data_IF_399386923656
#
_entry.id   IF_399386923656
#
_cell.length_a   1.000
_cell.length_b   1.000
_cell.length_c   1.000
_cell.angle_alpha   90.00
_cell.angle_beta   90.00
_cell.angle_gamma   90.00
#
_symmetry.space_group_name_H-M   'P 1'
#
loop_
_entity.id
_entity.type
_entity.pdbx_description
1 polymer ?
#
# COMPACT_ATOMS: atom_id res chain seq x y z
N UNK A 1 14.78 -12.12 2.31
CA UNK A 1 14.74 -11.46 3.87
C UNK A 1 15.80 -11.03 4.47
N UNK A 2 16.00 -10.26 5.32
CA UNK A 2 17.36 -9.51 5.21
C UNK A 2 17.96 -10.24 6.12
N UNK A 3 19.18 -10.44 6.34
CA UNK A 3 20.16 -11.35 6.87
C UNK A 3 19.57 -10.50 8.58
N UNK A 4 20.55 -11.74 9.64
CA UNK A 4 19.59 -11.19 11.07
C UNK A 4 20.38 -9.87 11.30
N UNK A 5 21.83 -9.50 10.78
CA UNK A 5 22.41 -8.48 11.29
C UNK A 5 21.64 -6.91 10.85
N UNK A 6 20.90 -7.16 9.83
CA UNK A 6 20.08 -5.89 9.51
C UNK A 6 19.19 -5.46 10.59
N UNK A 7 18.59 -6.35 10.97
CA UNK A 7 17.40 -6.26 12.46
C UNK A 7 18.17 -6.04 13.92
N UNK A 8 19.86 -5.83 13.73
CA UNK A 8 20.45 -5.88 15.10
C UNK A 8 20.68 -3.74 14.97
N UNK A 9 20.73 -3.38 13.28
CA UNK A 9 20.77 -2.19 13.39
C UNK A 9 19.74 -0.70 14.48
N UNK A 10 20.16 -0.22 15.06
CA UNK A 10 19.11 1.09 15.49
C UNK A 10 17.85 1.52 14.43
N UNK A 11 17.24 1.94 14.91
CA UNK A 11 15.56 2.22 14.13
C UNK A 11 16.01 2.76 13.05
N UNK A 12 16.84 4.05 13.40
CA UNK A 12 17.20 5.30 12.45
C UNK A 12 17.52 4.89 11.20
N UNK A 13 18.83 4.12 11.60
CA UNK A 13 19.55 3.44 10.33
C UNK A 13 19.02 2.75 9.67
N UNK A 14 18.10 1.62 10.03
CA UNK A 14 17.21 0.67 9.68
C UNK A 14 16.15 1.99 8.68
N UNK A 15 15.36 2.25 9.59
CA UNK A 15 14.43 3.53 8.06
C UNK A 15 15.70 4.40 7.57
N UNK A 16 16.62 4.86 7.17
CA UNK A 16 17.02 5.73 6.25
C UNK A 16 17.49 4.83 5.27
N UNK A 17 17.89 3.52 5.60
CA UNK A 17 18.14 2.70 4.45
C UNK A 17 17.15 2.43 3.76
N UNK A 18 15.85 2.29 4.60
CA UNK A 18 14.49 1.66 3.76
C UNK A 18 14.20 2.75 3.08
N UNK A 19 13.93 3.98 3.62
CA UNK A 19 13.67 5.17 2.90
C UNK A 19 14.45 5.29 1.37
N UNK A 20 15.63 5.50 1.81
CA UNK A 20 16.35 5.71 0.44
C UNK A 20 16.09 4.77 -0.57
N UNK A 21 15.96 3.35 0.18
CA UNK A 21 15.07 2.57 -0.87
C UNK A 21 13.73 2.39 -1.67
N UNK A 22 13.20 2.84 -1.10
CA UNK A 22 11.61 3.12 -1.54
C UNK A 22 11.31 4.19 -2.19
N UNK A 23 12.10 5.30 -1.97
CA UNK A 23 12.36 6.40 -2.93
C UNK A 23 12.56 6.33 -4.28
N UNK A 24 14.16 5.34 -4.15
CA UNK A 24 14.46 5.09 -5.43
C UNK A 24 13.24 3.88 -6.37
N UNK A 25 13.13 2.85 -5.58
CA UNK A 25 12.33 2.32 -6.25
C UNK A 25 10.81 2.85 -6.67
N UNK A 26 9.84 3.34 -5.54
CA UNK A 26 8.75 4.03 -5.94
C UNK A 26 9.25 4.94 -7.60
N UNK A 27 10.24 5.72 -7.09
CA UNK A 27 10.50 6.62 -8.43
C UNK A 27 11.18 6.11 -9.99
N UNK A 28 11.91 4.88 -9.78
CA UNK A 28 12.19 3.89 -11.31
C UNK A 28 11.84 2.51 -11.24
N UNK A 29 10.62 1.83 -9.91
CA UNK A 29 10.45 0.63 -10.35
C UNK A 29 11.35 -0.18 -9.81
N UNK A 30 11.07 -1.43 -9.78
CA UNK A 30 11.96 -2.49 -9.07
C UNK A 30 13.69 -2.66 -10.25
N UNK A 31 12.99 -2.76 -11.65
CA UNK A 31 14.11 -3.03 -12.72
C UNK A 31 14.68 -1.59 -13.25
N UNK A 32 14.50 -0.10 -12.75
CA UNK A 32 15.06 0.86 -13.05
C UNK A 32 15.67 1.03 -11.93
N UNK A 33 15.36 0.87 -10.80
CA UNK A 33 16.02 1.14 -9.58
C UNK A 33 17.52 0.60 -9.46
N UNK A 34 18.70 1.95 -9.33
CA UNK A 34 20.20 1.73 -8.82
C UNK A 34 20.43 1.24 -7.58
N UNK A 35 20.78 0.34 -7.40
CA UNK A 35 21.03 0.09 -5.88
C UNK A 35 22.39 1.08 -5.89
N UNK A 36 23.36 1.37 -6.36
CA UNK A 36 24.10 2.02 -5.99
C UNK A 36 23.83 3.67 -5.40
N UNK A 37 22.99 4.13 -6.20
CA UNK A 37 21.84 5.14 -5.56
C UNK A 37 21.52 5.08 -4.35
N UNK A 38 20.82 3.97 -3.93
CA UNK A 38 20.57 3.75 -3.07
C UNK A 38 21.13 3.96 -1.31
N UNK A 39 22.44 3.09 -1.63
CA UNK A 39 23.52 3.14 -0.60
C UNK A 39 24.31 4.23 -0.76
N UNK A 40 24.24 4.93 -1.71
CA UNK A 40 24.73 6.17 -1.60
C UNK A 40 23.90 7.56 -0.72
N UNK A 41 22.38 7.66 -0.70
CA UNK A 41 21.70 8.43 -0.27
C UNK A 41 21.29 7.51 1.19
N UNK A 42 21.21 6.21 1.28
CA UNK A 42 21.37 5.69 2.41
C UNK A 42 22.81 5.87 3.52
N UNK A 43 23.64 6.10 3.09
CA UNK A 43 24.95 6.56 3.57
C UNK A 43 25.66 5.65 4.20
N UNK A 44 25.70 4.34 3.07
CA UNK A 44 25.99 2.93 3.70
C UNK A 44 27.39 2.37 2.40
N UNK A 45 27.97 2.04 2.88
CA UNK A 45 28.99 1.20 1.38
C UNK A 45 28.59 0.21 1.02
N UNK A 46 29.01 -0.20 -0.37
CA UNK A 46 28.70 -1.58 -0.89
C UNK A 46 28.98 -2.62 -0.11
N UNK A 47 29.70 -2.50 0.45
CA UNK A 47 30.54 -3.81 1.67
C UNK A 47 29.26 -4.08 2.70
N UNK A 48 29.19 -3.14 3.28
CA UNK A 48 27.90 -3.08 4.10
C UNK A 48 26.67 -3.14 3.47
N UNK A 49 25.94 -3.29 2.46
CA UNK A 49 24.87 -3.20 1.72
C UNK A 49 24.97 -5.03 1.86
N UNK A 50 26.04 -5.69 1.13
CA UNK A 50 25.93 -7.62 0.86
C UNK A 50 26.34 -7.78 2.40
N UNK A 51 26.34 -7.22 3.75
CA UNK A 51 26.40 -7.67 5.04
C UNK A 51 25.06 -7.63 5.45
N UNK A 52 24.29 -7.14 4.82
CA UNK A 52 22.12 -6.98 5.38
C UNK A 52 21.85 -7.73 4.13
N UNK A 53 22.07 -7.40 3.29
CA UNK A 53 21.13 -7.93 2.01
C UNK A 53 21.76 -8.84 0.99
N UNK A 54 21.32 -10.12 0.47
CA UNK A 54 21.80 -10.84 -0.36
C UNK A 54 21.86 -10.01 -1.87
N UNK A 55 21.10 -9.47 -2.17
CA UNK A 55 20.92 -8.85 -3.63
C UNK A 55 19.96 -7.75 -3.21
N UNK A 56 19.47 -7.22 -4.53
CA UNK A 56 18.55 -5.79 -4.84
C UNK A 56 17.27 -6.80 -4.72
N UNK A 57 16.55 -7.44 -4.93
CA UNK A 57 15.64 -8.28 -4.47
C UNK A 57 15.37 -8.26 -3.21
N UNK A 58 16.42 -8.84 -2.78
CA UNK A 58 16.05 -9.40 -1.16
C UNK A 58 16.17 -7.41 -0.17
N UNK A 59 16.79 -6.77 -0.81
CA UNK A 59 16.33 -5.16 -0.39
C UNK A 59 14.83 -4.61 -0.65
N UNK A 60 14.90 -4.80 -1.96
CA UNK A 60 13.22 -4.66 -2.20
C UNK A 60 12.13 -5.35 -1.23
N UNK A 61 12.35 -6.60 -1.18
CA UNK A 61 11.17 -7.48 -0.25
C UNK A 61 11.24 -6.76 0.88
N UNK A 62 12.20 -6.39 1.47
CA UNK A 62 12.82 -6.33 2.67
C UNK A 62 11.78 -4.45 3.18
N UNK A 63 12.18 -3.79 2.37
CA UNK A 63 11.54 -2.53 2.11
C UNK A 63 10.01 -1.92 1.84
N UNK A 64 9.80 -3.21 1.22
CA UNK A 64 7.97 -3.33 0.77
C UNK A 64 7.27 -4.07 1.83
N UNK A 65 7.95 -5.20 2.29
CA UNK A 65 7.31 -5.55 3.80
C UNK A 65 7.22 -4.62 4.98
N UNK A 66 8.12 -3.91 5.18
CA UNK A 66 8.34 -3.05 6.27
C UNK A 66 7.13 -1.84 6.25
N UNK A 67 6.97 -1.16 4.65
CA UNK A 67 6.02 -0.04 4.60
C UNK A 67 4.73 -0.75 4.43
N UNK A 68 4.51 -1.99 3.82
CA UNK A 68 3.25 -2.85 3.74
C UNK A 68 2.72 -2.90 5.22
N UNK A 69 3.20 -3.41 6.22
CA UNK A 69 3.40 -3.63 7.78
C UNK A 69 2.81 -2.19 8.30
N UNK A 70 3.82 -0.75 8.01
CA UNK A 70 3.27 0.41 8.89
C UNK A 70 1.75 0.65 7.98
N UNK A 71 1.50 0.90 6.63
CA UNK A 71 0.42 0.80 5.92
C UNK A 71 -0.61 0.21 6.81
N UNK A 72 -0.61 -1.03 7.03
CA UNK A 72 -1.75 -1.91 7.41
C UNK A 72 -1.91 -1.92 8.74
N UNK A 73 -0.96 -1.20 9.78
CA UNK A 73 -0.90 -0.85 11.05
C UNK A 73 -1.59 0.55 10.84
N UNK A 74 -1.72 1.36 10.32
CA UNK A 74 -2.17 2.83 10.72
C UNK A 74 -3.60 2.76 9.63
N UNK A 75 -4.06 1.65 9.09
CA UNK A 75 -5.40 1.56 9.27
C UNK A 75 -6.28 0.90 9.55
N UNK A 76 -6.00 1.28 10.93
CA UNK A 76 -6.88 0.77 12.32
C UNK A 76 -8.05 1.53 12.59
N UNK A 77 -9.35 0.95 11.70
CA UNK A 77 -10.81 1.10 11.60
C UNK A 77 -11.26 -0.55 12.25
N UNK A 78 -12.33 -0.16 12.65
CA UNK A 78 -13.18 -1.03 13.07
C UNK A 78 -14.69 -1.10 12.29
N UNK A 79 -14.45 -2.17 10.78
CA UNK A 79 -15.37 -2.15 10.29
C UNK A 79 -16.85 -2.53 10.84
N UNK A 80 -17.02 -3.60 12.14
CA UNK A 80 -17.79 -3.58 12.89
C UNK A 80 -18.37 -2.12 13.45
N UNK A 81 -18.46 -0.96 13.52
CA UNK A 81 -18.92 0.53 13.81
C UNK A 81 -19.34 0.64 12.72
N UNK A 82 -19.03 0.63 11.63
CA UNK A 82 -19.62 1.18 10.41
C UNK A 82 -21.40 0.71 10.61
N UNK A 83 -22.17 1.26 9.84
CA UNK A 83 -23.48 1.35 9.78
C UNK A 83 -24.00 1.62 8.50
N UNK A 84 -25.51 1.37 8.20
CA UNK A 84 -25.73 1.71 6.51
C UNK A 84 -25.92 3.60 6.86
N UNK A 85 -26.08 4.25 7.47
CA UNK A 85 -26.38 5.47 7.89
C UNK A 85 -24.06 6.40 7.18
N UNK A 86 -23.39 5.86 8.36
CA UNK A 86 -22.27 6.48 7.85
C UNK A 86 -21.11 5.77 6.95
N UNK A 87 -21.49 4.09 6.70
CA UNK A 87 -20.58 3.30 5.55
C UNK A 87 -19.61 4.31 4.80
N UNK A 88 -20.08 4.87 4.02
CA UNK A 88 -19.72 5.33 2.70
C UNK A 88 -18.61 6.81 3.28
N UNK A 89 -19.06 7.49 4.44
CA UNK A 89 -17.98 8.50 5.31
C UNK A 89 -16.96 7.91 5.87
N UNK A 90 -17.49 7.12 6.50
CA UNK A 90 -16.16 6.18 7.36
C UNK A 90 -14.97 5.50 6.52
N UNK A 91 -15.34 5.13 4.77
CA UNK A 91 -14.47 4.66 4.27
C UNK A 91 -14.03 5.81 3.43
N UNK A 92 -14.79 6.86 3.25
CA UNK A 92 -14.06 7.98 2.78
C UNK A 92 -12.88 8.50 4.09
N UNK A 93 -13.28 8.72 5.64
CA UNK A 93 -12.54 8.89 6.29
C UNK A 93 -11.17 7.57 6.30
N UNK A 94 -11.39 7.00 5.75
CA UNK A 94 -10.15 5.46 6.08
C UNK A 94 -8.96 6.10 4.42
N UNK A 95 -9.63 6.33 3.60
CA UNK A 95 -8.82 6.78 2.34
C UNK A 95 -8.37 8.17 2.85
N UNK A 96 -9.01 9.21 3.64
CA UNK A 96 -8.51 10.48 3.72
C UNK A 96 -7.43 10.53 4.73
N UNK A 97 -7.59 9.78 5.66
CA UNK A 97 -6.56 9.32 6.67
C UNK A 97 -5.14 8.87 5.86
N UNK A 98 -5.32 7.99 5.40
CA UNK A 98 -4.24 7.45 4.36
C UNK A 98 -3.29 8.50 3.42
N UNK A 99 -3.89 8.76 2.55
CA UNK A 99 -3.73 9.68 1.84
C UNK A 99 -2.74 11.28 2.62
N UNK A 100 -3.72 11.61 3.08
CA UNK A 100 -3.12 12.85 4.72
C UNK A 100 -1.58 12.48 4.98
N UNK A 101 -1.99 11.33 5.64
CA UNK A 101 -0.71 11.14 6.73
C UNK A 101 0.81 10.55 5.73
N UNK A 102 0.45 10.32 4.78
CA UNK A 102 1.52 9.67 3.55
C UNK A 102 1.42 11.28 2.51
N UNK A 103 1.31 12.21 2.80
CA UNK A 103 1.60 13.30 1.86
C UNK A 103 2.99 13.32 1.63
N UNK A 104 3.71 14.04 3.22
CA UNK A 104 4.85 14.25 2.94
C UNK A 104 5.95 12.82 2.58
N UNK A 105 5.29 11.31 2.91
CA UNK A 105 5.73 10.20 2.35
C UNK A 105 5.47 9.51 1.23
N UNK A 106 5.31 10.02 0.43
CA UNK A 106 4.73 9.15 -0.85
C UNK A 106 5.46 8.15 -1.50
N UNK A 107 6.42 7.61 -1.16
CA UNK A 107 7.50 6.48 -1.32
C UNK A 107 6.48 4.92 -0.73
N UNK A 108 6.12 5.58 0.83
CA UNK A 108 5.44 4.53 1.62
C UNK A 108 4.60 3.72 0.70
N UNK A 109 3.45 4.16 -0.05
CA UNK A 109 2.72 4.00 -0.94
C UNK A 109 3.80 3.45 -2.24
N UNK A 110 4.24 4.31 -2.96
CA UNK A 110 4.87 3.98 -3.94
C UNK A 110 5.69 2.97 -3.90
N UNK A 111 6.29 2.47 -3.43
CA UNK A 111 7.24 0.88 -3.06
C UNK A 111 6.26 -0.21 -3.07
N UNK A 112 5.09 0.31 -3.19
CA UNK A 112 3.88 -1.14 -3.03
C UNK A 112 3.33 -1.26 -5.02
N UNK A 113 3.41 0.14 -5.28
CA UNK A 113 3.20 0.08 -7.09
C UNK A 113 4.06 -0.28 -7.79
N UNK A 114 5.15 -0.07 -7.27
CA UNK A 114 6.96 0.04 -7.86
C UNK A 114 6.91 -1.33 -8.73
N UNK A 115 6.64 -2.43 -8.21
CA UNK A 115 6.80 -4.17 -8.66
C UNK A 115 6.12 -4.53 -9.85
N UNK A 116 5.07 -3.77 -10.39
CA UNK A 116 4.32 -4.36 -11.01
C UNK A 116 3.35 -5.36 -10.56
N UNK A 117 2.54 -5.85 -11.45
CA UNK A 117 1.55 -7.36 -11.20
C UNK A 117 1.83 -7.96 -10.67
N UNK A 118 1.77 -8.64 -9.53
CA UNK A 118 2.10 -9.58 -8.84
C UNK A 118 1.12 -10.66 -9.40
N UNK A 119 1.17 -12.29 -9.42
CA UNK A 119 0.32 -13.17 -9.94
C UNK A 119 -0.36 -13.36 -8.24
N UNK A 120 -1.51 -14.29 -8.14
CA UNK A 120 -1.84 -14.21 -6.93
C UNK A 120 -1.46 -15.43 -6.46
N UNK A 121 -0.79 -16.17 -7.18
CA UNK A 121 0.04 -17.41 -6.87
C UNK A 121 1.21 -17.43 -6.36
N UNK A 122 2.15 -16.55 -6.87
CA UNK A 122 3.79 -15.54 -6.59
C UNK A 122 3.41 -15.21 -5.48
N UNK A 123 2.61 -14.68 -5.13
CA UNK A 123 2.12 -13.45 -3.75
C UNK A 123 2.01 -14.52 -2.46
N UNK A 124 1.10 -15.24 -2.59
CA UNK A 124 1.19 -16.44 -1.97
C UNK A 124 2.13 -17.26 -1.31
N UNK A 125 3.09 -17.37 -2.48
CA UNK A 125 4.61 -18.32 -1.69
C UNK A 125 5.53 -17.10 -1.79
N UNK A 126 5.06 -16.01 -1.30
CA UNK A 126 6.48 -15.01 -1.23
C UNK A 126 5.98 -14.77 0.75
N UNK A 127 7.24 -14.05 1.29
CA UNK A 127 7.79 -13.72 2.49
C UNK A 127 6.09 -12.69 2.11
N UNK A 128 5.40 -12.02 1.64
CA UNK A 128 4.15 -11.23 2.04
C UNK A 128 3.25 -11.49 2.18
N UNK A 129 2.97 -13.10 1.99
CA UNK A 129 1.54 -14.03 2.24
C UNK A 129 0.95 -13.67 3.03
N UNK A 130 1.11 -13.49 4.42
CA UNK A 130 0.62 -13.40 5.68
C UNK A 130 0.13 -11.68 5.58
N UNK A 131 0.51 -10.62 5.05
CA UNK A 131 0.42 -9.52 4.92
C UNK A 131 -0.70 -9.36 3.98
N UNK A 132 -0.94 -10.00 2.73
CA UNK A 132 -1.77 -9.73 1.41
C UNK A 132 -2.78 -10.99 2.36
N UNK A 133 -2.52 -11.65 2.82
CA UNK A 133 -3.86 -12.25 3.50
C UNK A 133 -4.65 -11.70 4.63
N UNK A 134 -3.61 -10.85 5.14
CA UNK A 134 -4.58 -9.37 6.62
C UNK A 134 -5.12 -8.42 5.31
N UNK A 135 -4.76 -8.07 4.33
CA UNK A 135 -5.35 -7.32 3.64
C UNK A 135 -6.68 -7.55 2.88
N UNK A 136 -5.99 -8.79 2.26
CA UNK A 136 -7.94 -9.11 1.46
C UNK A 136 -8.76 -9.41 2.50
N UNK A 137 -8.20 -10.25 3.83
CA UNK A 137 -9.07 -9.84 4.92
C UNK A 137 -10.26 -8.65 5.21
N UNK A 138 -9.40 -7.98 5.41
CA UNK A 138 -10.12 -6.51 5.75
C UNK A 138 -10.60 -6.00 4.43
N UNK A 139 -10.71 -6.51 2.81
CA UNK A 139 -11.20 -5.75 2.42
C UNK A 139 -12.80 -6.95 1.86
N UNK A 140 -12.07 -8.20 2.54
CA UNK A 140 -14.02 -8.95 2.10
C UNK A 140 -14.75 -8.86 3.77
N UNK A 141 -13.58 -8.36 4.67
CA UNK A 141 -14.62 -7.92 6.34
C UNK A 141 -15.63 -6.82 5.57
N UNK A 142 -15.25 -5.72 5.09
CA UNK A 142 -15.95 -4.46 4.43
C UNK A 142 -16.99 -4.24 3.59
N UNK A 143 -16.57 -5.51 2.43
CA UNK A 143 -17.73 -6.10 1.40
C UNK A 143 -18.74 -6.59 2.06
N UNK A 144 -18.16 -7.22 3.48
CA UNK A 144 -19.42 -8.27 3.97
C UNK A 144 -20.11 -7.18 4.75
N UNK A 145 -19.44 -6.44 5.40
CA UNK A 145 -20.29 -5.38 6.15
C UNK A 145 -20.93 -4.60 5.64
N UNK A 146 -20.56 -3.95 4.37
CA UNK A 146 -21.71 -3.14 3.81
C UNK A 146 -23.33 -3.84 2.98
N UNK A 147 -22.60 -5.44 2.64
CA UNK A 147 -23.73 -6.07 2.52
C UNK A 147 -24.75 -6.54 3.51
N UNK A 148 -24.21 -6.59 4.56
CA UNK A 148 -24.87 -6.89 5.86
C UNK A 148 -26.35 -5.74 6.11
N UNK A 149 -25.51 -4.46 5.92
CA UNK A 149 -26.23 -3.42 6.04
C UNK A 149 -27.16 -2.82 5.19
N UNK A 150 -27.14 -3.58 3.66
CA UNK A 150 -27.62 -3.20 2.44
C UNK A 150 -27.02 -2.25 1.81
N UNK A 151 -26.00 -1.76 2.65
CA UNK A 151 -25.34 -0.54 1.13
C UNK A 151 -24.62 -1.30 0.43
N UNK A 152 -23.95 -2.08 0.13
CA UNK A 152 -23.17 -3.00 -0.98
C UNK A 152 -24.15 -3.63 -1.47
N UNK A 153 -24.25 -3.45 -2.96
CA UNK A 153 -25.07 -5.12 -3.78
C UNK A 153 -24.79 -6.22 -3.26
N UNK A 154 -25.96 -7.52 -3.84
CA UNK A 154 -25.74 -8.45 -3.50
C UNK A 154 -26.21 -9.25 -5.22
N UNK A 155 -26.53 -8.86 -6.43
CA UNK A 155 -26.58 -9.22 -7.33
C UNK A 155 -24.91 -9.27 -8.10
N UNK A 156 -23.50 -9.55 -7.75
CA UNK A 156 -22.92 -9.70 -7.91
C UNK A 156 -21.94 -11.11 -7.47
N UNK A 157 -20.98 -11.49 -7.80
CA UNK A 157 -20.52 -12.61 -7.13
C UNK A 157 -19.18 -12.00 -6.27
N UNK A 158 -19.38 -12.24 -5.05
CA UNK A 158 -18.37 -11.44 -3.77
C UNK A 158 -17.44 -11.45 -4.49
N UNK A 159 -15.84 -12.32 -5.33
CA UNK A 159 -15.08 -12.76 -5.91
C UNK A 159 -14.64 -11.72 -7.02
N UNK A 160 -16.23 -11.42 -8.09
CA UNK A 160 -15.62 -10.28 -8.71
C UNK A 160 -16.18 -8.90 -8.35
N UNK A 161 -16.90 -8.74 -7.56
CA UNK A 161 -16.64 -7.34 -6.32
C UNK A 161 -15.29 -6.87 -5.96
N UNK A 162 -14.77 -7.58 -5.03
CA UNK A 162 -13.48 -7.96 -4.64
C UNK A 162 -12.48 -7.24 -6.07
N UNK A 163 -12.44 -7.98 -6.87
CA UNK A 163 -11.46 -8.04 -8.26
C UNK A 163 -11.18 -6.28 -8.55
N UNK A 164 -12.97 -6.14 -8.52
CA UNK A 164 -12.92 -4.81 -9.29
C UNK A 164 -12.35 -3.48 -8.55
N UNK A 165 -12.98 -4.14 -7.05
CA UNK A 165 -12.16 -2.84 -5.81
C UNK A 165 -10.95 -2.66 -6.17
N UNK A 166 -10.15 -3.99 -6.04
CA UNK A 166 -8.93 -3.80 -6.20
C UNK A 166 -8.25 -3.57 -7.07
N UNK A 167 -9.10 -3.50 -8.53
CA UNK A 167 -8.19 -2.87 -9.80
C UNK A 167 -8.96 -1.34 -10.12
N UNK A 168 -9.89 -1.01 -9.42
CA UNK A 168 -10.09 0.51 -9.31
C UNK A 168 -9.28 1.00 -8.63
N UNK A 169 -8.84 0.39 -7.26
CA UNK A 169 -7.87 0.92 -5.89
C UNK A 169 -6.61 1.11 -6.73
N UNK A 170 -6.05 0.15 -7.66
CA UNK A 170 -4.69 0.43 -8.14
C UNK A 170 -4.42 1.26 -9.16
N UNK A 171 -5.80 1.37 -10.26
CA UNK A 171 -5.80 2.32 -10.95
C UNK A 171 -5.83 3.73 -10.67
N UNK A 172 -6.40 3.75 -9.86
CA UNK A 172 -6.50 4.89 -8.75
C UNK A 172 -5.19 5.60 -8.39
N UNK A 173 -4.70 4.63 -7.71
CA UNK A 173 -3.32 5.03 -7.21
C UNK A 173 -2.33 4.95 -7.69
N UNK A 174 -2.01 4.34 -8.87
CA UNK A 174 -1.05 4.52 -10.25
C UNK A 174 -1.53 5.94 -10.85
N UNK A 175 -2.56 6.03 -11.06
CA UNK A 175 -2.67 7.71 -11.75
C UNK A 175 -2.13 8.62 -10.61
N UNK A 176 -2.50 8.40 -9.79
CA UNK A 176 -2.60 9.54 -8.08
C UNK A 176 -0.87 9.98 -8.42
N UNK A 177 0.10 8.55 -7.75
CA UNK A 177 1.41 8.80 -8.06
C UNK A 177 1.75 9.30 -9.34
N UNK A 178 1.66 9.23 -9.98
CA UNK A 178 2.07 9.46 -11.55
C UNK A 178 1.56 11.47 -11.29
N UNK A 179 1.17 11.92 -10.04
CA UNK A 179 0.88 13.15 -10.28
C UNK A 179 1.43 13.73 -9.10
N UNK A 180 1.18 13.02 -7.89
CA UNK A 180 1.97 13.48 -6.51
C UNK A 180 2.47 14.76 -6.44
N UNK A 181 3.45 14.91 -7.36
CA UNK A 181 4.58 15.70 -7.01
C UNK A 181 4.14 17.17 -7.06
N UNK A 182 3.07 17.35 -8.02
CA UNK A 182 2.43 18.40 -8.43
C UNK A 182 0.95 18.81 -7.78
N UNK A 183 0.85 17.89 -6.83
CA UNK A 183 -0.49 18.18 -5.85
C UNK A 183 0.03 18.24 -4.47
N UNK A 184 -1.23 19.42 -4.35
CA UNK A 184 -1.44 19.99 -3.29
C UNK A 184 -2.08 18.98 -1.94
N UNK A 185 -1.67 19.57 -0.52
CA UNK A 185 -2.59 18.63 0.15
C UNK A 185 -4.47 18.95 0.05
N UNK A 186 -4.92 19.76 -0.39
CA UNK A 186 -6.13 20.29 -0.95
C UNK A 186 -6.00 19.20 -2.41
N UNK A 187 -5.60 18.63 -3.11
CA UNK A 187 -5.87 17.77 -4.13
C UNK A 187 -5.92 16.77 -3.58
N UNK A 188 -5.27 16.22 -2.92
CA UNK A 188 -4.86 15.09 -1.90
C UNK A 188 -6.28 14.53 -0.94
N UNK A 189 -6.78 15.95 -0.64
CA UNK A 189 -8.21 15.28 0.40
C UNK A 189 -9.45 15.55 -0.23
N UNK A 190 -9.37 16.37 -2.32
CA UNK A 190 -10.45 15.89 -2.66
C UNK A 190 -10.28 14.30 -3.80
N UNK A 191 -8.84 14.11 -3.50
CA UNK A 191 -8.40 12.46 -4.49
C UNK A 191 -9.34 11.43 -3.18
N UNK A 192 -9.66 11.33 -2.17
CA UNK A 192 -10.04 10.61 -1.15
C UNK A 192 -11.59 10.48 -1.24
N UNK A 193 -12.10 11.43 -1.71
CA UNK A 193 -14.07 11.40 -1.97
C UNK A 193 -14.15 11.38 -3.36
N UNK A 194 -12.97 11.63 -4.34
CA UNK A 194 -13.38 10.95 -5.89
C UNK A 194 -13.46 9.25 -5.59
N UNK A 195 -11.98 8.71 -5.07
CA UNK A 195 -12.24 7.11 -4.98
C UNK A 195 -13.62 6.68 -4.37
N UNK A 196 -14.13 7.37 -3.25
CA UNK A 196 -14.83 6.11 -2.72
C UNK A 196 -16.24 7.10 -3.66
N UNK A 197 -16.46 8.29 -4.11
CA UNK A 197 -17.39 8.36 -5.05
C UNK A 197 -17.60 7.27 -6.03
N UNK A 198 -16.53 7.21 -6.63
CA UNK A 198 -16.85 6.42 -7.79
C UNK A 198 -16.99 4.73 -7.49
N UNK A 199 -15.80 4.25 -5.89
CA UNK A 199 -16.31 2.76 -5.52
C UNK A 199 -17.77 2.74 -4.92
N UNK A 200 -18.64 3.94 -4.03
CA UNK A 200 -19.90 3.95 -3.90
C UNK A 200 -21.09 4.12 -5.54
N UNK A 201 -20.93 4.47 -6.31
CA UNK A 201 -21.62 3.84 -7.24
C UNK A 201 -21.32 2.77 -8.39
N UNK A 202 -20.32 1.96 -8.02
CA UNK A 202 -20.17 0.90 -8.60
C UNK A 202 -21.11 0.12 -7.75
N UNK A 203 -20.97 -0.04 -6.28
CA UNK A 203 -21.58 -1.21 -5.40
C UNK A 203 -22.74 -0.79 -4.70
N UNK A 204 -23.25 -0.07 -5.00
CA UNK A 204 -24.49 0.33 -4.43
C UNK A 204 -25.60 -0.52 -4.57
N UNK A 205 -26.48 -0.74 -4.06
CA UNK A 205 -27.75 -1.56 -4.79
C UNK A 205 -28.52 -1.02 -5.59
N UNK A 206 -29.34 -1.65 -6.64
CA UNK A 206 -29.73 -1.00 -7.74
C UNK A 206 -31.12 -0.78 -7.07
#
# INVERSE_FOLDING_TARGET
>A
MPRPRFNKLSADKRERILEAAAKEFAAHGFDGASLNKILEEAGISKGAAYYYFDDKADLYTTTLLYYLQELLADMAFDVNQFTAENFWAELTAVYRHQLTHYYERPWVFGIAKSGGPISPEALANSPMAALWESAQGLLVQLVQRGQELGVIRHDLPDDLLQALLLAIDDVHDRWLFSRWADMSPADIEVAAGRITDILRRLLEPR
#
